data_IF_117966154784
#
_entry.id   IF_117966154784
#
_cell.length_a   1.000
_cell.length_b   1.000
_cell.length_c   1.000
_cell.angle_alpha   90.00
_cell.angle_beta   90.00
_cell.angle_gamma   90.00
#
_symmetry.space_group_name_H-M   'P 1'
#
loop_
_entity.id
_entity.type
_entity.pdbx_description
1 polymer ?
#
# COMPACT_ATOMS: atom_id res chain seq x y z
N UNK A 1 -7.61 36.47 -5.64
CA UNK A 1 -7.36 35.83 -4.91
C UNK A 1 -7.97 34.08 -4.26
N UNK A 2 -7.37 33.24 -5.18
CA UNK A 2 -7.74 31.95 -4.95
C UNK A 2 -7.53 30.88 -4.07
N UNK A 3 -7.89 30.95 -2.80
CA UNK A 3 -7.57 29.85 -1.65
C UNK A 3 -7.86 28.55 -2.37
N UNK A 4 -7.25 27.37 -2.05
CA UNK A 4 -7.21 25.83 -2.32
C UNK A 4 -8.00 25.32 -1.14
N UNK A 5 -9.04 24.93 -1.35
CA UNK A 5 -10.17 24.42 -0.45
C UNK A 5 -9.71 22.87 0.28
N UNK A 6 -9.64 23.12 1.23
CA UNK A 6 -8.90 21.83 2.41
C UNK A 6 -10.13 21.09 2.26
N UNK A 7 -10.01 20.07 1.73
CA UNK A 7 -10.68 18.54 1.85
C UNK A 7 -10.78 18.14 2.76
N UNK A 8 -11.16 18.60 3.83
CA UNK A 8 -11.79 17.84 5.15
C UNK A 8 -12.14 16.50 5.13
N UNK A 9 -11.35 15.53 5.11
CA UNK A 9 -12.13 13.84 5.61
C UNK A 9 -12.49 13.89 6.67
N UNK A 10 -13.86 13.40 6.76
CA UNK A 10 -14.81 13.69 8.34
C UNK A 10 -14.22 11.87 9.10
N UNK A 11 -13.78 12.33 10.45
CA UNK A 11 -12.87 11.22 11.48
C UNK A 11 -13.78 9.42 11.28
N UNK A 12 -14.59 9.62 10.99
CA UNK A 12 -15.42 8.34 11.12
C UNK A 12 -16.52 8.56 10.25
N UNK A 13 -16.46 7.51 8.38
CA UNK A 13 -17.04 7.41 7.54
C UNK A 13 -17.33 8.01 6.13
N UNK A 14 -15.77 7.80 5.44
CA UNK A 14 -15.56 7.71 4.35
C UNK A 14 -14.45 6.67 4.32
N UNK A 15 -14.16 5.14 3.70
CA UNK A 15 -13.03 5.01 2.94
C UNK A 15 -12.21 5.83 2.39
N UNK A 16 -10.80 5.61 3.29
CA UNK A 16 -9.35 6.40 3.09
C UNK A 16 -9.43 6.57 1.60
N UNK A 17 -9.51 7.83 0.49
CA UNK A 17 -8.90 7.79 -1.19
C UNK A 17 -8.38 6.41 -1.01
N UNK A 18 -9.32 5.64 -1.91
CA UNK A 18 -8.50 4.61 -2.22
C UNK A 18 -7.01 4.43 -2.36
N UNK A 19 -5.97 3.67 -1.32
CA UNK A 19 -4.71 3.68 -1.66
C UNK A 19 -4.51 3.76 -2.95
N UNK A 20 -3.33 4.41 -3.66
CA UNK A 20 -2.81 4.39 -4.80
C UNK A 20 -2.68 2.86 -5.20
N UNK A 21 -2.97 2.58 -6.48
CA UNK A 21 -2.59 1.39 -6.97
C UNK A 21 -1.58 1.24 -7.23
N UNK A 22 -1.12 -0.23 -6.43
CA UNK A 22 0.68 -1.04 -6.37
C UNK A 22 0.78 -0.74 -8.16
N UNK A 23 2.32 -0.07 -7.79
CA UNK A 23 2.55 0.12 -9.32
C UNK A 23 3.25 -1.67 -9.72
N UNK A 24 3.37 -2.14 -9.17
CA UNK A 24 4.11 -3.43 -9.27
C UNK A 24 2.75 -4.42 -9.28
N UNK A 25 3.65 -5.68 -10.05
CA UNK A 25 2.60 -6.54 -10.27
C UNK A 25 2.45 -7.45 -8.58
N UNK A 26 1.46 -7.79 -7.65
CA UNK A 26 1.24 -8.62 -6.82
C UNK A 26 2.29 -9.58 -6.98
N UNK A 27 2.48 -9.63 -5.60
CA UNK A 27 3.82 -11.00 -4.95
C UNK A 27 2.64 -12.01 -4.55
N UNK A 28 2.65 -13.18 -5.46
CA UNK A 28 2.40 -14.42 -4.32
C UNK A 28 3.53 -15.29 -4.05
N UNK A 29 2.64 -16.46 -3.62
CA UNK A 29 3.72 -17.50 -2.79
C UNK A 29 4.32 -18.62 -3.85
N UNK A 30 4.21 -18.43 -4.97
CA UNK A 30 5.06 -19.65 -6.16
C UNK A 30 6.14 -18.22 -6.56
N UNK A 31 5.70 -17.10 -6.65
CA UNK A 31 6.98 -16.32 -6.96
C UNK A 31 8.11 -15.89 -5.97
N UNK A 32 7.42 -15.89 -4.68
CA UNK A 32 8.65 -15.85 -3.49
C UNK A 32 9.41 -17.10 -3.59
N UNK A 33 8.34 -18.48 -3.81
CA UNK A 33 9.60 -19.30 -4.07
C UNK A 33 10.75 -19.19 -5.02
N UNK A 34 10.14 -18.47 -6.14
CA UNK A 34 10.99 -18.66 -7.36
C UNK A 34 12.27 -17.36 -6.62
N UNK A 35 11.55 -16.36 -5.81
CA UNK A 35 12.60 -15.13 -5.23
C UNK A 35 14.14 -15.92 -4.58
N UNK A 36 13.22 -16.83 -3.89
CA UNK A 36 14.29 -17.78 -2.48
C UNK A 36 14.90 -18.59 -3.55
N UNK A 37 14.94 -19.15 -4.55
CA UNK A 37 15.57 -20.08 -5.61
C UNK A 37 16.47 -19.38 -6.06
N UNK A 38 16.43 -18.03 -6.32
CA UNK A 38 17.55 -17.53 -7.18
C UNK A 38 18.53 -16.66 -5.66
N UNK A 39 18.60 -17.08 -4.73
CA UNK A 39 18.91 -16.25 -3.63
C UNK A 39 18.50 -14.81 -3.20
N UNK A 40 17.65 -14.23 -3.92
CA UNK A 40 16.78 -13.00 -3.68
C UNK A 40 16.79 -13.28 -2.13
N UNK A 41 16.84 -11.79 -1.70
CA UNK A 41 16.37 -11.48 -0.08
C UNK A 41 15.22 -11.20 0.23
N UNK A 42 14.32 -11.83 0.79
CA UNK A 42 12.65 -11.11 0.96
C UNK A 42 12.84 -10.22 2.19
N UNK A 43 12.48 -9.13 2.07
CA UNK A 43 11.96 -8.28 3.27
C UNK A 43 10.85 -8.50 3.44
N UNK A 44 10.44 -8.44 4.83
CA UNK A 44 8.40 -8.30 5.20
C UNK A 44 8.81 -7.48 6.56
N UNK A 45 7.91 -6.71 6.51
CA UNK A 45 7.21 -5.57 7.47
C UNK A 45 5.96 -6.28 7.58
N UNK A 46 5.57 -6.32 9.14
CA UNK A 46 4.59 -6.28 9.88
C UNK A 46 3.52 -4.22 9.83
N UNK A 47 2.17 -4.75 9.00
CA UNK A 47 1.83 -3.56 8.94
C UNK A 47 0.01 -3.77 9.37
N UNK A 48 -0.32 -2.77 10.49
CA UNK A 48 -1.73 -2.80 10.88
C UNK A 48 -2.78 -1.89 10.30
N UNK A 49 -2.81 -1.57 9.49
CA UNK A 49 -3.68 -0.43 9.21
C UNK A 49 -3.41 0.17 7.51
N UNK A 50 -4.10 0.66 7.08
CA UNK A 50 -4.24 0.80 5.30
C UNK A 50 -3.00 2.15 4.99
N UNK A 51 -2.82 2.85 5.90
CA UNK A 51 -1.78 4.23 5.94
C UNK A 51 -0.67 3.83 5.55
N UNK A 52 -0.21 2.48 6.90
CA UNK A 52 1.41 2.19 6.43
C UNK A 52 1.31 1.41 5.72
N UNK A 53 0.28 0.58 5.24
CA UNK A 53 0.50 -0.47 4.10
C UNK A 53 0.64 -0.19 2.38
N UNK A 54 0.08 1.41 2.14
CA UNK A 54 0.07 2.28 1.15
C UNK A 54 1.24 2.65 0.70
#
# INVERSE_FOLDING_TARGET
>A
MNQPATQSASPYGTLPPMSNPALRKPVSLPRLLEMHARGEKITMLTAYDATFAA
#
